data_IF_047135567016
#
_entry.id   IF_047135567016
#
_cell.length_a   1.000
_cell.length_b   1.000
_cell.length_c   1.000
_cell.angle_alpha   90.00
_cell.angle_beta   90.00
_cell.angle_gamma   90.00
#
_symmetry.space_group_name_H-M   'P 1'
#
loop_
_entity.id
_entity.type
_entity.pdbx_description
1 polymer ?
#
# COMPACT_ATOMS: atom_id res chain seq x y z
N UNK A 1 41.89 -11.03 2.97
CA UNK A 1 40.75 -9.93 2.99
C UNK A 1 40.85 -8.97 2.32
N UNK A 2 42.01 -8.20 2.17
CA UNK A 2 42.55 -7.09 1.69
C UNK A 2 42.33 -7.27 -0.31
N UNK A 3 42.49 -8.74 -0.52
CA UNK A 3 42.73 -9.12 -1.44
C UNK A 3 41.86 -9.41 -2.51
N UNK A 4 40.82 -9.58 -1.71
CA UNK A 4 39.17 -9.57 -2.71
C UNK A 4 38.31 -8.82 -2.83
N UNK A 5 39.12 -7.44 -2.48
CA UNK A 5 38.63 -5.89 -2.98
C UNK A 5 39.16 -5.64 -4.21
N UNK A 6 40.26 -6.09 -5.24
CA UNK A 6 41.29 -5.73 -6.01
C UNK A 6 40.90 -5.88 -7.02
N UNK A 7 40.24 -6.98 -7.27
CA UNK A 7 39.89 -8.04 -8.94
C UNK A 7 38.18 -8.13 -9.12
N UNK A 8 37.68 -7.02 -8.66
CA UNK A 8 36.16 -6.96 -8.97
C UNK A 8 36.05 -6.84 -10.59
N UNK A 9 35.76 -7.72 -11.39
CA UNK A 9 35.37 -8.25 -12.78
C UNK A 9 34.36 -6.54 -12.82
N UNK A 10 34.56 -5.78 -13.82
CA UNK A 10 33.19 -4.77 -13.82
C UNK A 10 31.91 -5.14 -13.95
N UNK A 11 30.88 -5.28 -13.14
CA UNK A 11 29.47 -5.81 -13.20
C UNK A 11 28.76 -4.64 -14.47
N UNK A 12 28.28 -5.78 -15.07
CA UNK A 12 27.35 -5.11 -16.63
C UNK A 12 26.40 -4.58 -15.07
N UNK A 13 25.80 -3.49 -16.37
CA UNK A 13 24.67 -2.73 -15.63
C UNK A 13 23.45 -3.64 -15.50
N UNK A 14 23.13 -4.38 -16.53
CA UNK A 14 21.89 -5.72 -16.13
C UNK A 14 22.42 -6.60 -14.64
N UNK A 15 23.45 -6.77 -14.39
CA UNK A 15 23.71 -7.69 -13.31
C UNK A 15 23.57 -6.71 -12.35
N UNK A 16 23.78 -5.53 -11.81
CA UNK A 16 23.48 -4.94 -11.03
C UNK A 16 22.09 -4.37 -11.23
N UNK A 17 20.99 -4.23 -11.94
CA UNK A 17 19.77 -4.44 -11.92
C UNK A 17 19.11 -5.21 -11.12
N UNK A 18 19.20 -6.82 -11.91
CA UNK A 18 18.95 -7.74 -11.24
C UNK A 18 19.63 -7.99 -9.71
N UNK A 19 20.49 -7.56 -9.24
CA UNK A 19 21.03 -7.68 -8.14
C UNK A 19 20.07 -6.92 -7.24
N UNK A 20 19.85 -5.50 -7.46
CA UNK A 20 19.01 -4.75 -6.75
C UNK A 20 17.34 -5.16 -6.54
N UNK A 21 16.61 -5.77 -7.48
CA UNK A 21 15.59 -6.12 -7.62
C UNK A 21 15.12 -7.10 -6.63
N UNK A 22 16.33 -7.90 -6.57
CA UNK A 22 16.30 -9.18 -5.36
C UNK A 22 16.53 -8.52 -4.04
N UNK A 23 17.20 -7.31 -3.65
CA UNK A 23 17.43 -6.65 -2.37
C UNK A 23 16.14 -5.64 -2.13
N UNK A 24 14.96 -5.86 -2.90
CA UNK A 24 14.15 -4.95 -2.82
C UNK A 24 12.96 -5.75 -2.48
N UNK A 25 12.75 -5.88 -0.99
CA UNK A 25 11.47 -6.91 -0.69
C UNK A 25 10.21 -5.34 -0.71
N UNK A 26 9.28 -5.85 -1.28
CA UNK A 26 7.84 -4.84 -1.77
C UNK A 26 7.62 -5.03 0.01
N UNK A 27 7.04 -3.74 0.42
CA UNK A 27 6.73 -3.39 1.89
C UNK A 27 5.04 -3.97 2.12
N UNK A 28 4.46 -4.39 0.95
CA UNK A 28 3.11 -5.55 1.37
C UNK A 28 3.73 -6.63 1.56
N UNK A 29 5.22 -7.15 1.31
CA UNK A 29 5.29 -8.63 1.70
C UNK A 29 5.73 -8.69 2.90
N UNK A 30 6.39 -7.82 3.57
CA UNK A 30 6.96 -7.45 5.20
C UNK A 30 5.93 -7.23 5.80
N UNK A 31 4.63 -6.44 5.39
CA UNK A 31 3.76 -6.46 6.74
C UNK A 31 2.58 -7.42 6.09
N UNK A 32 2.49 -8.19 7.53
CA UNK A 32 0.58 -9.06 7.30
C UNK A 32 0.19 -8.16 7.75
N UNK A 33 -1.10 -8.17 6.41
CA UNK A 33 -2.49 -6.99 7.01
C UNK A 33 -2.88 -7.49 8.21
N UNK A 34 -2.63 -6.66 9.65
CA UNK A 34 -3.27 -7.09 10.59
C UNK A 34 -4.69 -6.30 9.84
N UNK A 35 -5.68 -7.14 10.26
CA UNK A 35 -6.92 -6.83 10.66
C UNK A 35 -7.25 -5.67 11.05
N UNK A 36 -7.41 -4.31 10.41
CA UNK A 36 -7.51 -3.41 10.74
C UNK A 36 -8.70 -3.10 11.20
N UNK A 37 -9.35 -3.56 12.70
CA UNK A 37 -10.36 -3.28 12.91
C UNK A 37 -10.92 -2.08 13.07
N UNK A 38 -10.19 -1.34 12.95
CA UNK A 38 -10.44 0.24 13.37
C UNK A 38 -10.91 1.25 12.44
N UNK A 39 -10.53 0.26 10.98
CA UNK A 39 -11.05 1.17 9.88
C UNK A 39 -12.12 0.57 9.00
N UNK A 40 -13.37 1.37 8.65
CA UNK A 40 -14.36 1.57 8.45
C UNK A 40 -13.94 1.13 6.44
N UNK A 41 -14.74 -0.19 7.17
CA UNK A 41 -14.10 -1.22 5.75
C UNK A 41 -15.19 -0.79 4.37
N UNK A 42 -16.53 0.18 4.32
CA UNK A 42 -17.43 0.46 3.40
C UNK A 42 -17.78 -1.01 2.92
N UNK A 43 -17.86 -1.76 3.30
CA UNK A 43 -18.47 -3.22 2.71
C UNK A 43 -19.16 -3.70 3.71
N UNK A 44 -19.57 -2.95 4.67
CA UNK A 44 -20.65 -3.21 5.91
C UNK A 44 -22.22 -2.96 5.20
N UNK A 45 -23.04 -3.76 4.92
CA UNK A 45 -24.30 -4.03 4.58
C UNK A 45 -25.11 -3.43 5.79
N UNK A 46 -24.68 -2.04 6.08
CA UNK A 46 -26.10 -0.79 6.76
C UNK A 46 -26.92 -0.42 5.89
N UNK A 47 -27.75 -0.21 5.82
CA UNK A 47 -29.08 0.49 5.35
C UNK A 47 -28.00 2.04 5.41
N UNK A 48 -28.61 2.99 4.13
CA UNK A 48 -28.15 4.54 4.06
C UNK A 48 -28.26 5.29 5.66
N UNK A 49 -29.78 5.14 5.85
CA UNK A 49 -30.17 5.69 7.34
C UNK A 49 -30.00 5.21 8.86
N UNK A 50 -29.57 3.92 8.63
CA UNK A 50 -29.00 3.73 10.23
C UNK A 50 -27.71 4.15 9.70
N UNK A 51 -26.81 4.67 9.10
CA UNK A 51 -25.38 4.78 9.19
C UNK A 51 -25.22 6.47 10.12
N UNK A 52 -24.08 6.68 10.59
CA UNK A 52 -23.94 8.03 11.32
C UNK A 52 -24.43 8.72 10.63
N UNK A 53 -25.19 9.77 11.26
CA UNK A 53 -25.60 10.87 11.20
C UNK A 53 -25.04 12.37 9.93
N UNK A 54 -23.29 12.20 10.73
CA UNK A 54 -22.50 12.83 10.28
C UNK A 54 -22.54 12.51 8.95
N UNK A 55 -21.95 11.29 8.43
CA UNK A 55 -21.59 10.80 7.44
C UNK A 55 -22.44 10.76 6.01
N UNK A 56 -24.29 10.44 6.72
CA UNK A 56 -24.95 10.80 6.17
C UNK A 56 -25.57 12.49 5.77
N UNK A 57 -25.21 13.52 6.51
CA UNK A 57 -25.13 14.58 6.41
C UNK A 57 -24.47 14.86 5.11
N UNK A 58 -22.87 14.55 5.42
CA UNK A 58 -22.22 14.91 4.29
C UNK A 58 -22.22 14.79 2.73
N UNK A 59 -22.58 13.21 3.29
CA UNK A 59 -23.19 12.41 1.74
C UNK A 59 -24.48 13.16 0.64
N UNK A 60 -25.53 13.66 1.66
CA UNK A 60 -26.67 14.47 1.08
C UNK A 60 -26.34 15.40 0.74
N UNK A 61 -25.43 16.22 1.09
CA UNK A 61 -24.73 17.71 0.32
C UNK A 61 -24.17 17.58 -0.67
N UNK A 62 -23.02 16.39 -0.74
CA UNK A 62 -22.23 15.98 -1.63
C UNK A 62 -23.19 15.93 -3.22
N UNK A 63 -24.29 15.04 -2.67
CA UNK A 63 -25.13 14.39 -3.93
C UNK A 63 -26.44 15.19 -4.28
N UNK A 64 -26.46 16.36 -3.29
CA UNK A 64 -27.79 17.18 -3.74
C UNK A 64 -28.27 18.04 -5.01
N UNK A 65 -26.25 18.54 -5.23
CA UNK A 65 -26.04 19.37 -6.57
C UNK A 65 -26.36 18.23 -8.20
N UNK A 66 -26.67 17.35 -7.71
CA UNK A 66 -26.86 16.86 -9.38
C UNK A 66 -28.19 16.76 -9.79
N UNK A 67 -29.01 17.38 -9.23
CA UNK A 67 -30.41 17.21 -9.60
C UNK A 67 -30.70 18.15 -10.56
#
# INVERSE_FOLDING_TARGET
MIKDIINKEPRTFSELIFNISNAIIPYSKMVKHSNASDIYSGEEKIPFHERNPEYVSILRQEFAVIS
#
